data_IF_709557078909
#
_entry.id   IF_709557078909
#
_cell.length_a   1.000
_cell.length_b   1.000
_cell.length_c   1.000
_cell.angle_alpha   90.00
_cell.angle_beta   90.00
_cell.angle_gamma   90.00
#
_symmetry.space_group_name_H-M   'P 1'
#
loop_
_entity.id
_entity.type
_entity.pdbx_description
1 polymer ?
#
# COMPACT_ATOMS: atom_id res chain seq x y z
N UNK A 1 -36.20 13.07 11.28
CA UNK A 1 -34.37 13.74 10.54
C UNK A 1 -34.16 13.19 9.19
N UNK A 2 -33.51 14.68 8.59
CA UNK A 2 -33.42 14.04 6.75
C UNK A 2 -31.71 14.23 7.60
N UNK A 3 -30.87 13.24 6.82
CA UNK A 3 -29.75 12.49 7.20
C UNK A 3 -28.58 13.71 6.56
N UNK A 4 -29.47 14.90 5.55
CA UNK A 4 -28.65 16.04 5.64
C UNK A 4 -28.64 17.19 6.46
N UNK A 5 -29.22 17.49 7.83
CA UNK A 5 -29.65 18.37 8.44
C UNK A 5 -29.04 18.14 9.79
N UNK A 6 -28.28 16.73 9.61
CA UNK A 6 -27.56 16.16 10.78
C UNK A 6 -26.03 17.26 11.35
N UNK A 7 -26.88 17.52 12.83
CA UNK A 7 -25.41 18.37 13.52
C UNK A 7 -24.65 17.18 14.44
N UNK A 8 -23.75 17.20 13.26
CA UNK A 8 -22.46 16.20 13.49
C UNK A 8 -21.89 16.02 14.80
N UNK A 9 -21.68 17.45 15.41
CA UNK A 9 -21.08 17.15 16.35
C UNK A 9 -21.96 17.03 17.96
N UNK A 10 -23.01 17.27 17.90
CA UNK A 10 -24.60 16.91 18.64
C UNK A 10 -24.88 15.73 18.60
N UNK A 11 -24.66 15.01 17.50
CA UNK A 11 -24.51 13.45 17.69
C UNK A 11 -23.25 12.72 17.78
N UNK A 12 -22.50 13.32 17.31
CA UNK A 12 -20.81 12.45 18.01
C UNK A 12 -20.58 12.97 19.42
N UNK A 13 -21.40 13.75 19.90
CA UNK A 13 -21.23 13.40 21.87
C UNK A 13 -22.16 12.81 22.23
N UNK A 14 -23.66 12.53 21.89
CA UNK A 14 -24.22 11.60 22.19
C UNK A 14 -24.23 10.09 22.14
N UNK A 15 -23.30 9.93 21.07
CA UNK A 15 -22.62 8.31 21.03
C UNK A 15 -21.78 8.44 21.45
N UNK A 16 -20.61 9.47 22.01
CA UNK A 16 -19.62 8.87 22.89
C UNK A 16 -19.84 8.65 23.99
N UNK A 17 -21.01 9.69 24.39
CA UNK A 17 -21.10 9.32 25.54
C UNK A 17 -22.41 8.34 26.42
N UNK A 18 -23.02 8.08 25.20
CA UNK A 18 -24.16 6.65 25.30
C UNK A 18 -22.39 5.35 25.06
N UNK A 19 -22.14 5.54 24.48
CA UNK A 19 -20.65 4.56 24.50
C UNK A 19 -19.94 4.68 25.64
N UNK A 20 -19.90 5.57 26.38
CA UNK A 20 -18.79 5.33 27.72
C UNK A 20 -17.46 6.02 27.07
N UNK A 21 -16.90 6.18 25.68
CA UNK A 21 -15.71 6.29 25.52
C UNK A 21 -15.60 6.88 24.24
N UNK A 22 -14.84 8.05 23.67
CA UNK A 22 -14.35 8.51 22.75
C UNK A 22 -13.96 7.61 21.38
N UNK A 23 -14.39 7.98 20.42
CA UNK A 23 -14.09 7.73 19.04
C UNK A 23 -13.39 8.13 18.13
N UNK A 24 -12.27 7.81 17.64
CA UNK A 24 -11.61 8.34 17.07
C UNK A 24 -12.13 8.25 15.00
N UNK A 25 -12.62 9.38 15.04
CA UNK A 25 -13.02 9.04 13.62
C UNK A 25 -14.30 9.31 13.12
N UNK A 26 -15.69 9.28 14.42
CA UNK A 26 -16.63 9.48 14.87
C UNK A 26 -16.93 10.28 14.08
N UNK A 27 -16.51 11.86 13.97
CA UNK A 27 -17.20 12.90 13.66
C UNK A 27 -16.61 12.70 11.94
N UNK A 28 -15.79 12.15 11.34
CA UNK A 28 -15.51 11.94 9.92
C UNK A 28 -16.49 10.78 9.38
N UNK A 29 -17.05 9.69 10.25
CA UNK A 29 -17.66 9.28 9.66
C UNK A 29 -19.19 9.77 9.54
N UNK A 30 -19.45 10.16 10.70
CA UNK A 30 -20.56 11.01 10.32
C UNK A 30 -20.97 12.48 9.25
N UNK A 31 -19.93 12.94 9.18
CA UNK A 31 -19.41 13.83 7.76
C UNK A 31 -19.99 13.06 6.44
N UNK A 32 -19.36 12.18 6.53
CA UNK A 32 -19.31 10.62 4.94
C UNK A 32 -20.88 10.64 5.03
N UNK A 33 -21.36 10.46 6.17
CA UNK A 33 -23.44 9.89 6.54
C UNK A 33 -24.04 11.13 5.56
N UNK A 34 -23.49 12.56 6.60
CA UNK A 34 -24.10 13.58 5.64
C UNK A 34 -24.23 13.94 4.36
N UNK A 35 -22.99 13.47 3.79
CA UNK A 35 -22.57 13.19 2.39
C UNK A 35 -23.24 12.49 1.50
N UNK A 36 -23.66 11.38 2.18
CA UNK A 36 -24.07 10.42 0.98
C UNK A 36 -23.00 9.23 0.92
N UNK A 37 -21.94 9.59 1.29
CA UNK A 37 -20.47 8.99 1.26
C UNK A 37 -20.75 7.53 2.22
N UNK A 38 -21.95 6.80 2.02
CA UNK A 38 -21.68 5.50 3.42
C UNK A 38 -22.43 4.39 2.01
N UNK A 39 -22.19 3.33 2.75
CA UNK A 39 -22.61 1.77 2.12
C UNK A 39 -21.94 1.81 0.75
N UNK A 40 -21.33 1.96 -0.05
CA UNK A 40 -20.56 1.84 -1.11
C UNK A 40 -20.44 0.58 -1.63
N UNK A 41 -21.30 -0.21 -2.38
CA UNK A 41 -21.26 -1.25 -2.87
C UNK A 41 -19.95 -1.34 -4.13
N UNK A 42 -18.86 -2.09 -3.74
CA UNK A 42 -17.30 -2.49 -4.88
C UNK A 42 -17.79 -3.30 -5.71
N UNK A 43 -18.70 -3.20 -6.37
CA UNK A 43 -18.68 -4.05 -7.42
C UNK A 43 -17.27 -4.60 -8.56
N UNK A 44 -17.51 -5.93 -9.07
CA UNK A 44 -15.96 -6.37 -9.66
C UNK A 44 -15.71 -5.50 -10.68
N UNK A 45 -16.64 -4.59 -11.31
CA UNK A 45 -16.40 -3.71 -12.26
C UNK A 45 -15.64 -2.28 -11.70
N UNK A 46 -16.34 -1.81 -10.89
CA UNK A 46 -15.40 -0.67 -9.75
C UNK A 46 -14.32 -1.22 -9.51
N UNK A 47 -14.00 -2.16 -8.83
CA UNK A 47 -12.24 -3.08 -8.57
C UNK A 47 -11.93 -2.52 -9.46
N UNK A 48 -11.89 -3.39 -11.33
CA UNK A 48 -11.32 -3.53 -12.15
C UNK A 48 -10.80 -2.12 -12.46
N UNK A 49 -11.74 -1.22 -12.65
CA UNK A 49 -11.49 0.35 -12.85
C UNK A 49 -10.75 1.10 -12.21
N UNK A 50 -10.72 0.67 -11.04
CA UNK A 50 -9.47 1.21 -9.48
C UNK A 50 -8.06 0.63 -9.99
N UNK A 51 -8.09 -0.52 -10.07
CA UNK A 51 -7.11 -1.60 -10.84
C UNK A 51 -6.38 -1.31 -11.78
N UNK A 52 -7.38 -0.36 -12.85
CA UNK A 52 -6.64 0.12 -14.40
C UNK A 52 -4.96 1.17 -13.44
N UNK A 53 -5.47 1.95 -12.42
CA UNK A 53 -4.56 2.39 -11.95
C UNK A 53 -3.49 1.78 -10.67
N UNK A 54 -2.85 0.95 -12.06
CA UNK A 54 -1.85 0.00 -11.52
C UNK A 54 -0.77 1.58 -9.78
N UNK A 55 -0.10 0.52 -9.85
CA UNK A 55 1.40 1.43 -9.15
C UNK A 55 1.28 2.63 -10.18
N UNK A 56 1.24 4.21 -9.56
CA UNK A 56 1.32 5.28 -10.29
C UNK A 56 1.89 5.09 -11.57
N UNK A 57 2.11 5.90 -12.77
CA UNK A 57 2.46 6.17 -14.00
C UNK A 57 3.66 7.14 -13.76
N UNK A 58 4.89 6.85 -13.63
CA UNK A 58 6.26 7.20 -13.10
C UNK A 58 6.99 6.66 -11.65
N UNK A 59 6.85 6.05 -10.85
CA UNK A 59 6.97 5.30 -9.92
C UNK A 59 7.72 4.16 -10.49
N UNK A 60 7.68 3.59 -11.78
CA UNK A 60 9.34 2.50 -12.63
C UNK A 60 10.40 3.77 -12.52
N UNK A 61 11.66 3.42 -11.48
CA UNK A 61 12.46 4.05 -11.44
C UNK A 61 13.04 4.02 -12.85
N UNK A 62 13.99 4.95 -13.41
CA UNK A 62 14.26 4.90 -14.82
C UNK A 62 15.70 3.54 -15.16
N UNK A 63 16.03 3.25 -13.75
CA UNK A 63 17.09 2.57 -13.39
C UNK A 63 16.42 1.28 -12.66
N UNK A 64 15.59 0.87 -12.84
CA UNK A 64 14.77 0.00 -12.40
C UNK A 64 15.28 -1.50 -12.61
N UNK A 65 15.82 -2.59 -11.56
CA UNK A 65 16.39 -3.99 -11.93
C UNK A 65 15.34 -4.65 -12.25
N UNK A 66 15.75 -4.98 -13.47
CA UNK A 66 15.44 -5.94 -14.38
C UNK A 66 15.25 -7.43 -13.75
N UNK A 67 13.97 -7.87 -13.46
CA UNK A 67 14.06 -9.58 -12.68
C UNK A 67 14.53 -10.34 -13.82
N UNK A 68 15.69 -11.53 -13.98
CA UNK A 68 16.32 -12.02 -15.22
C UNK A 68 16.20 -13.12 -14.42
N UNK A 69 15.70 -14.63 -14.95
CA UNK A 69 16.03 -16.15 -14.41
C UNK A 69 17.89 -16.26 -14.77
N UNK A 70 18.30 -16.12 -14.03
CA UNK A 70 20.36 -17.12 -14.37
C UNK A 70 20.47 -18.09 -13.19
N UNK A 71 20.78 -18.92 -13.87
CA UNK A 71 21.24 -20.16 -12.89
C UNK A 71 22.77 -20.24 -12.55
N UNK A 72 22.97 -20.35 -10.71
CA UNK A 72 24.27 -20.67 -10.33
C UNK A 72 24.21 -21.89 -9.82
N UNK A 73 25.60 -22.25 -9.80
CA UNK A 73 25.88 -23.60 -9.06
C UNK A 73 25.69 -23.32 -7.62
N UNK A 74 25.55 -24.58 -7.14
CA UNK A 74 25.31 -24.51 -5.78
C UNK A 74 26.00 -24.34 -4.52
N UNK A 75 26.91 -24.47 -4.96
CA UNK A 75 27.71 -24.15 -3.76
C UNK A 75 28.12 -22.65 -3.63
N UNK A 76 28.27 -21.99 -4.88
CA UNK A 76 28.37 -20.71 -5.15
C UNK A 76 26.79 -19.83 -4.41
N UNK A 77 25.99 -20.16 -4.70
CA UNK A 77 24.11 -20.04 -4.16
C UNK A 77 24.78 -20.03 -2.57
N UNK A 78 25.22 -20.97 -2.60
CA UNK A 78 25.13 -21.51 -0.85
C UNK A 78 26.45 -20.87 -0.10
N UNK A 79 27.47 -20.62 -0.65
CA UNK A 79 28.23 -19.40 -0.49
C UNK A 79 28.30 -18.26 -0.17
N UNK A 80 27.25 -17.42 -1.15
CA UNK A 80 26.59 -16.29 -0.97
C UNK A 80 25.88 -15.86 -0.03
N UNK A 81 24.76 -16.79 -0.26
CA UNK A 81 23.56 -16.97 0.82
C UNK A 81 24.14 -16.93 2.45
N UNK A 82 25.23 -17.33 2.75
CA UNK A 82 26.49 -17.28 3.86
C UNK A 82 26.63 -16.45 4.49
N UNK A 83 27.19 -15.48 3.50
CA UNK A 83 27.85 -14.23 3.71
C UNK A 83 26.63 -12.99 4.35
N UNK A 84 25.05 -13.80 4.43
CA UNK A 84 24.12 -12.88 5.26
C UNK A 84 23.25 -12.25 4.51
N UNK A 85 22.67 -11.06 5.37
CA UNK A 85 21.95 -10.10 4.30
C UNK A 85 22.59 -9.43 3.44
N UNK A 86 21.71 -8.89 2.53
CA UNK A 86 22.06 -8.37 1.02
C UNK A 86 22.94 -9.09 0.21
N UNK A 87 23.04 -10.54 0.52
CA UNK A 87 23.91 -11.47 -0.89
C UNK A 87 23.35 -10.88 -2.17
N UNK A 88 21.94 -10.52 -2.27
CA UNK A 88 22.18 -10.41 -3.64
C UNK A 88 22.89 -9.27 -4.53
N UNK A 89 22.47 -8.07 -3.61
CA UNK A 89 23.15 -6.88 -3.83
C UNK A 89 24.43 -7.03 -4.14
N UNK A 90 25.63 -7.72 -2.93
CA UNK A 90 26.70 -8.12 -3.32
C UNK A 90 26.95 -8.71 -4.80
N UNK A 91 26.64 -9.86 -5.17
CA UNK A 91 26.37 -10.72 -6.20
C UNK A 91 26.26 -9.51 -7.30
N UNK A 92 25.24 -8.31 -7.34
CA UNK A 92 25.17 -7.61 -8.51
C UNK A 92 25.78 -6.31 -8.84
N UNK A 93 26.83 -6.29 -7.41
CA UNK A 93 28.23 -5.35 -7.62
C UNK A 93 29.28 -6.01 -8.03
N UNK A 94 29.52 -7.59 -7.63
CA UNK A 94 30.25 -8.11 -8.43
C UNK A 94 30.26 -8.06 -9.72
N UNK A 95 29.07 -8.48 -10.31
CA UNK A 95 28.16 -8.69 -11.65
C UNK A 95 28.87 -7.39 -12.61
N UNK A 96 28.67 -6.08 -11.65
CA UNK A 96 28.31 -4.31 -12.54
C UNK A 96 29.88 -4.42 -12.72
N UNK A 97 30.91 -4.58 -11.47
CA UNK A 97 32.02 -4.41 -11.87
C UNK A 97 33.15 -5.22 -12.94
N UNK A 98 32.37 -6.85 -12.89
CA UNK A 98 33.33 -7.34 -14.23
C UNK A 98 33.03 -6.53 -15.59
N UNK A 99 31.31 -6.36 -15.68
CA UNK A 99 30.60 -6.00 -16.74
C UNK A 99 30.88 -4.97 -17.52
N UNK A 100 30.83 -3.81 -16.22
CA UNK A 100 30.69 -2.21 -16.64
C UNK A 100 31.25 -1.32 -15.83
N UNK A 101 32.43 -2.15 -15.26
CA UNK A 101 33.87 -1.31 -14.45
C UNK A 101 33.22 -0.22 -13.45
N UNK A 102 31.82 -0.48 -12.71
CA UNK A 102 31.83 0.70 -11.89
C UNK A 102 31.97 0.15 -10.05
#
# INVERSE_FOLDING_TARGET
MRLEDLDIEAEARAIEADAEQNLPGLRESLGQLQRGEYAAMHTPERILERRKAGRPVGTVKEDAKVQTAIRFDADVLAAAKASGPGWQTRINELVRREFIGA
#
